data_IF_543725701680
#
_entry.id   IF_543725701680
#
_cell.length_a   1.000
_cell.length_b   1.000
_cell.length_c   1.000
_cell.angle_alpha   90.00
_cell.angle_beta   90.00
_cell.angle_gamma   90.00
#
_symmetry.space_group_name_H-M   'P 1'
#
loop_
_entity.id
_entity.type
_entity.pdbx_description
1 polymer ?
#
# COMPACT_ATOMS: atom_id res chain seq x y z
N UNK A 1 -20.93 -2.71 -15.20
CA UNK A 1 -19.36 -2.75 -15.87
C UNK A 1 -18.87 -4.05 -15.44
N UNK A 2 -18.28 -4.89 -15.85
CA UNK A 2 -17.28 -6.18 -16.13
C UNK A 2 -16.36 -5.63 -15.64
N UNK A 3 -15.54 -6.62 -14.24
CA UNK A 3 -14.79 -6.68 -13.64
C UNK A 3 -13.11 -7.12 -14.93
N UNK A 4 -12.34 -5.65 -15.29
CA UNK A 4 -11.28 -6.40 -16.17
C UNK A 4 -9.98 -6.88 -15.20
N UNK A 5 -9.55 -8.35 -15.47
CA UNK A 5 -8.18 -9.08 -15.25
C UNK A 5 -7.12 -8.16 -15.28
N UNK A 6 -6.54 -8.10 -13.93
CA UNK A 6 -4.99 -7.33 -14.33
C UNK A 6 -3.86 -8.24 -15.10
N UNK A 7 -3.20 -7.88 -15.95
CA UNK A 7 -2.26 -8.57 -16.76
C UNK A 7 -1.14 -7.84 -17.29
N UNK A 8 -0.74 -6.67 -16.43
CA UNK A 8 0.45 -6.01 -16.62
C UNK A 8 0.60 -4.86 -15.53
N UNK A 9 1.98 -5.25 -14.98
CA UNK A 9 2.65 -4.23 -13.67
C UNK A 9 1.58 -2.78 -14.44
N UNK A 10 1.66 -2.35 -14.97
CA UNK A 10 0.75 -0.93 -15.33
C UNK A 10 -0.81 -1.17 -14.72
N UNK A 11 -1.39 -2.35 -14.97
CA UNK A 11 -2.91 -2.08 -14.33
C UNK A 11 -2.66 -2.40 -12.77
N UNK A 12 -1.67 -2.93 -12.26
CA UNK A 12 -0.99 -2.69 -11.28
C UNK A 12 -0.95 -1.55 -10.63
N UNK A 13 0.04 -0.74 -11.15
CA UNK A 13 0.58 0.36 -10.58
C UNK A 13 -1.02 1.51 -10.72
N UNK A 14 -1.24 1.58 -11.72
CA UNK A 14 -3.14 2.47 -12.18
C UNK A 14 -4.03 1.64 -10.70
N UNK A 15 -4.44 0.46 -10.28
CA UNK A 15 -4.64 0.47 -8.96
C UNK A 15 -4.16 1.08 -7.58
N UNK A 16 -2.84 0.72 -7.97
CA UNK A 16 -1.88 1.11 -6.02
C UNK A 16 -2.19 2.77 -6.02
N UNK A 17 -2.06 3.27 -7.06
CA UNK A 17 -2.34 4.97 -7.22
C UNK A 17 -3.33 5.68 -6.95
N UNK A 18 -4.24 4.81 -7.73
CA UNK A 18 -5.78 5.10 -7.19
C UNK A 18 -6.34 4.96 -5.77
N UNK A 19 -6.00 3.68 -5.33
CA UNK A 19 -6.34 3.24 -4.02
C UNK A 19 -5.37 4.43 -2.90
N UNK A 20 -3.35 4.44 -3.03
CA UNK A 20 -3.42 5.38 -2.33
C UNK A 20 -3.41 6.62 -2.61
N UNK A 21 -4.27 6.86 -3.51
CA UNK A 21 -4.92 8.39 -3.32
C UNK A 21 -5.80 8.63 -2.89
N UNK A 22 -6.69 7.89 -2.54
CA UNK A 22 -7.77 7.79 -1.71
C UNK A 22 -7.22 7.53 -0.17
N UNK A 23 -6.39 6.74 0.26
CA UNK A 23 -5.72 6.42 1.64
C UNK A 23 -4.79 7.94 2.08
N UNK A 24 -4.59 8.34 1.35
CA UNK A 24 -3.81 9.66 1.76
C UNK A 24 -4.63 11.07 1.99
N UNK A 25 -5.83 10.73 2.10
CA UNK A 25 -6.91 11.98 2.00
C UNK A 25 -8.03 11.55 3.00
N UNK A 26 -8.10 10.06 3.54
CA UNK A 26 -8.39 9.64 4.34
C UNK A 26 -8.52 10.37 5.66
N UNK A 27 -9.56 10.64 6.24
CA UNK A 27 -9.43 11.12 7.50
C UNK A 27 -8.87 10.52 8.86
N UNK A 28 -8.76 8.77 8.52
CA UNK A 28 -8.57 7.32 9.21
C UNK A 28 -7.16 7.70 9.50
N UNK A 29 -6.87 7.14 8.16
CA UNK A 29 -5.78 6.75 7.68
C UNK A 29 -4.79 7.41 6.89
N UNK A 30 -5.03 8.96 6.79
CA UNK A 30 -4.11 9.69 6.18
C UNK A 30 -3.19 10.40 7.10
N UNK A 31 -3.41 10.31 8.47
CA UNK A 31 -2.56 10.80 9.63
C UNK A 31 -1.70 9.56 9.87
N UNK A 32 -1.72 8.50 9.34
CA UNK A 32 -1.03 7.40 9.63
C UNK A 32 0.49 7.68 8.44
N UNK A 33 0.10 7.57 7.68
CA UNK A 33 0.89 7.83 6.49
C UNK A 33 1.16 8.71 6.48
N UNK A 34 0.92 9.94 5.99
CA UNK A 34 1.10 11.58 6.24
C UNK A 34 2.28 11.74 7.37
N UNK A 35 1.73 11.36 8.47
CA UNK A 35 2.16 12.03 9.69
C UNK A 35 3.56 11.29 10.57
N UNK A 36 2.63 10.03 10.51
CA UNK A 36 3.18 8.84 11.55
C UNK A 36 4.49 8.17 10.97
N UNK A 37 3.59 7.60 9.65
CA UNK A 37 5.10 7.00 9.10
C UNK A 37 6.00 8.32 8.05
N UNK A 38 5.16 9.21 7.82
CA UNK A 38 6.26 10.22 7.14
C UNK A 38 6.58 9.58 5.85
N UNK A 39 5.65 9.35 4.92
CA UNK A 39 6.08 7.71 4.05
C UNK A 39 6.16 9.29 2.40
N UNK A 40 8.08 9.02 1.93
CA UNK A 40 7.81 9.64 0.66
C UNK A 40 7.07 8.94 -0.05
N UNK A 41 6.12 9.44 -0.74
CA UNK A 41 5.11 8.55 -1.79
C UNK A 41 5.86 8.41 -3.06
N UNK A 42 6.63 9.30 -3.63
CA UNK A 42 7.30 9.10 -4.96
C UNK A 42 8.51 7.72 -4.54
N UNK A 43 8.86 7.30 -3.31
CA UNK A 43 9.77 6.05 -3.38
C UNK A 43 8.06 5.07 -2.92
N UNK A 44 7.27 5.40 -2.21
CA UNK A 44 6.65 4.19 -2.07
C UNK A 44 5.47 3.84 -3.18
N UNK A 45 5.32 4.32 -3.39
CA UNK A 45 4.38 3.79 -4.56
C UNK A 45 4.88 2.53 -5.82
N UNK A 46 6.16 2.76 -6.47
CA UNK A 46 6.89 2.09 -6.71
C UNK A 46 6.98 0.83 -6.16
N UNK A 47 7.43 1.12 -4.49
CA UNK A 47 7.64 -0.14 -3.85
C UNK A 47 5.98 -0.81 -3.64
N UNK A 48 4.84 -0.44 -3.38
CA UNK A 48 3.77 -1.15 -3.63
C UNK A 48 3.29 -1.44 -4.88
N UNK A 49 3.65 -1.15 -5.68
CA UNK A 49 3.44 -1.42 -7.08
C UNK A 49 4.81 -3.03 -6.98
N UNK A 50 5.87 -3.13 -6.81
CA UNK A 50 6.28 -4.15 -6.66
C UNK A 50 6.09 -5.47 -5.73
N UNK A 51 5.33 -5.10 -4.63
CA UNK A 51 4.86 -5.99 -3.63
C UNK A 51 4.18 -6.85 -4.15
N UNK A 52 2.48 -5.85 -5.00
CA UNK A 52 1.59 -6.48 -5.57
C UNK A 52 1.44 -7.40 -7.07
N UNK A 53 2.80 -6.78 -8.00
CA UNK A 53 3.13 -7.54 -8.67
C UNK A 53 3.93 -9.02 -8.43
N UNK A 54 4.19 -8.92 -7.18
CA UNK A 54 5.07 -10.35 -7.02
C UNK A 54 3.88 -11.53 -6.67
N UNK A 55 2.96 -10.63 -5.69
CA UNK A 55 1.91 -11.34 -5.47
C UNK A 55 1.07 -11.65 -6.50
N UNK A 56 0.56 -10.86 -7.02
CA UNK A 56 -0.38 -11.47 -8.65
C UNK A 56 0.10 -12.25 -9.72
N UNK A 57 1.71 -11.54 -9.76
CA UNK A 57 2.62 -12.62 -11.20
C UNK A 57 2.80 -13.75 -10.71
N UNK A 58 3.68 -13.87 -8.98
CA UNK A 58 4.42 -14.88 -9.06
C UNK A 58 6.07 -14.59 -9.38
N UNK A 59 5.87 -13.07 -9.48
CA UNK A 59 7.73 -12.43 -10.03
C UNK A 59 8.20 -11.73 -9.29
N UNK A 60 9.37 -12.36 -8.71
CA UNK A 60 10.24 -11.67 -7.80
C UNK A 60 10.30 -9.97 -8.00
N UNK A 61 9.69 -9.17 -7.51
CA UNK A 61 9.74 -7.86 -7.90
C UNK A 61 10.31 -7.24 -6.23
N UNK A 62 9.44 -7.40 -5.21
CA UNK A 62 9.44 -6.66 -3.92
C UNK A 62 10.99 -7.68 -3.24
N UNK A 63 11.60 -6.91 -2.81
CA UNK A 63 12.19 -6.90 -1.44
C UNK A 63 12.38 -6.27 -0.41
N UNK A 64 11.84 -7.12 0.92
CA UNK A 64 11.36 -6.53 2.11
C UNK A 64 10.18 -7.46 2.82
N UNK A 65 10.14 -6.83 4.25
CA UNK A 65 9.96 -7.61 4.94
C UNK A 65 8.75 -6.61 5.47
N UNK A 66 7.45 -6.75 4.57
CA UNK A 66 6.06 -6.17 5.11
C UNK A 66 5.53 -6.14 6.70
N UNK A 67 5.89 -6.92 7.50
CA UNK A 67 4.88 -7.58 8.44
C UNK A 67 6.11 -6.84 9.07
N UNK A 68 6.83 -6.65 9.65
CA UNK A 68 8.11 -6.21 10.12
C UNK A 68 8.02 -4.68 10.39
N UNK A 69 7.76 -4.15 9.10
CA UNK A 69 7.58 -2.68 8.74
C UNK A 69 5.79 -2.07 9.88
N UNK A 70 5.05 -3.05 9.75
CA UNK A 70 3.64 -2.67 10.04
C UNK A 70 4.30 -2.77 11.80
N UNK A 71 5.01 -4.16 12.51
CA UNK A 71 5.17 -4.02 13.41
C UNK A 71 5.75 -2.98 13.94
N UNK A 72 6.73 -2.36 13.67
CA UNK A 72 7.11 -1.00 14.02
C UNK A 72 6.62 0.00 14.13
N UNK A 73 5.34 0.14 13.18
CA UNK A 73 4.51 1.41 12.98
C UNK A 73 3.48 1.24 14.15
N UNK A 74 3.03 -0.48 14.41
CA UNK A 74 2.21 -0.47 15.24
C UNK A 74 2.56 -0.02 16.61
N UNK A 75 3.88 0.02 17.15
CA UNK A 75 4.53 0.58 18.01
C UNK A 75 4.54 2.29 18.42
N UNK A 76 4.59 2.91 17.14
CA UNK A 76 4.39 4.34 17.43
C UNK A 76 3.17 4.61 17.02
N UNK A 77 1.65 3.86 17.12
CA UNK A 77 0.48 4.30 16.73
C UNK A 77 -0.41 3.10 16.41
N UNK A 78 -1.24 2.81 17.61
CA UNK A 78 -1.94 1.52 17.36
C UNK A 78 -2.56 1.36 15.78
N UNK A 79 -2.71 0.41 15.43
CA UNK A 79 -3.22 -0.73 14.39
C UNK A 79 -4.56 -0.98 14.81
N UNK A 80 -5.29 -0.50 15.29
CA UNK A 80 -6.61 -1.16 15.66
C UNK A 80 -7.13 -1.36 14.11
N UNK A 81 -8.05 -2.84 14.32
CA UNK A 81 -8.86 -3.61 13.93
C UNK A 81 -9.67 -2.81 12.96
N UNK A 82 -10.30 -1.95 13.16
CA UNK A 82 -11.33 -0.78 12.34
C UNK A 82 -10.59 0.01 11.39
N UNK A 83 -8.92 -0.07 11.61
CA UNK A 83 -8.41 0.92 10.40
C UNK A 83 -8.29 -0.10 9.28
N UNK A 84 -8.71 -1.74 9.41
CA UNK A 84 -8.20 -2.41 7.95
C UNK A 84 -9.59 -2.65 7.56
N UNK A 85 -11.01 -2.35 7.73
CA UNK A 85 -11.82 -2.80 7.68
C UNK A 85 -12.60 -1.35 7.08
N UNK A 86 -12.56 -1.76 5.44
CA UNK A 86 -12.85 -0.34 4.52
C UNK A 86 -12.89 -1.61 3.26
#
# INVERSE_FOLDING_TARGET
MTKKDLTSREDIQRLVETFYGRVRRDDRLGPIFNDVAAVDWDKHIPLLVDFWSTIVFSKPAYKGNPMQVHIDLNKKTPLNGDLFEH
#
